data_IF_546455702481
#
_entry.id   IF_546455702481
#
_cell.length_a   1.000
_cell.length_b   1.000
_cell.length_c   1.000
_cell.angle_alpha   90.00
_cell.angle_beta   90.00
_cell.angle_gamma   90.00
#
_symmetry.space_group_name_H-M   'P 1'
#
loop_
_entity.id
_entity.type
_entity.pdbx_description
1 polymer ?
#
# COMPACT_ATOMS: atom_id res chain seq x y z
N UNK A 1 18.74 38.45 38.18
CA UNK A 1 18.52 37.21 37.81
C UNK A 1 16.65 37.07 37.22
N UNK A 2 16.67 36.59 35.98
CA UNK A 2 15.09 36.91 35.41
C UNK A 2 14.74 36.33 33.97
N UNK A 3 15.82 35.28 33.73
CA UNK A 3 15.81 34.90 32.01
C UNK A 3 15.95 33.67 31.94
N UNK A 4 16.31 32.92 33.72
CA UNK A 4 16.22 31.91 33.87
C UNK A 4 14.51 30.74 33.38
N UNK A 5 13.54 31.28 33.58
CA UNK A 5 12.36 31.03 33.19
C UNK A 5 12.11 30.31 31.83
N UNK A 6 12.68 31.42 31.38
CA UNK A 6 12.41 31.30 29.83
C UNK A 6 13.27 30.40 29.41
N UNK A 7 14.43 30.59 29.39
CA UNK A 7 15.42 29.31 28.94
C UNK A 7 14.97 27.90 29.25
N UNK A 8 14.43 27.52 30.56
CA UNK A 8 13.89 26.51 31.21
C UNK A 8 12.75 26.03 30.41
N UNK A 9 11.60 26.80 29.95
CA UNK A 9 10.47 27.02 29.29
C UNK A 9 10.69 26.32 27.63
N UNK A 10 11.47 27.48 27.07
CA UNK A 10 11.94 27.32 25.45
C UNK A 10 12.74 25.98 25.29
N UNK A 11 13.68 25.36 26.15
CA UNK A 11 13.94 24.06 26.83
C UNK A 11 13.33 22.98 26.71
N UNK A 12 12.14 22.99 27.63
CA UNK A 12 11.21 22.18 27.56
C UNK A 12 10.39 22.05 26.47
N UNK A 13 10.05 23.41 25.72
CA UNK A 13 8.93 23.00 25.04
C UNK A 13 10.04 22.31 23.49
N UNK A 14 11.54 22.79 23.18
CA UNK A 14 12.21 21.79 22.22
C UNK A 14 12.29 20.73 22.63
N UNK A 15 12.17 20.07 23.78
CA UNK A 15 12.59 18.67 23.81
C UNK A 15 10.97 18.20 23.82
N UNK A 16 10.09 18.77 23.74
CA UNK A 16 8.32 18.00 24.00
C UNK A 16 8.31 18.21 22.36
N UNK A 17 8.56 19.08 21.55
CA UNK A 17 8.83 19.14 20.29
C UNK A 17 9.25 17.80 19.42
N UNK A 18 10.36 17.44 20.20
CA UNK A 18 11.46 16.27 19.26
C UNK A 18 10.12 15.21 19.52
N UNK A 19 9.75 14.88 20.31
CA UNK A 19 8.99 13.62 20.90
C UNK A 19 7.62 13.33 20.44
N UNK A 20 6.90 14.73 19.68
CA UNK A 20 5.85 15.13 19.04
C UNK A 20 5.84 14.13 17.81
N UNK A 21 7.46 15.30 17.26
CA UNK A 21 8.00 14.72 15.78
C UNK A 21 8.12 12.93 15.87
N UNK A 22 8.68 12.47 16.66
CA UNK A 22 9.09 11.33 17.24
C UNK A 22 7.72 10.45 16.82
N UNK A 23 7.35 10.78 17.56
CA UNK A 23 5.59 10.17 17.54
C UNK A 23 4.59 9.91 15.97
N UNK A 24 4.93 11.09 15.66
CA UNK A 24 4.02 11.37 14.20
C UNK A 24 4.82 10.43 12.93
N UNK A 25 6.12 10.33 13.19
CA UNK A 25 6.69 9.46 12.18
C UNK A 25 6.71 8.44 12.52
N UNK A 26 6.73 7.92 14.23
CA UNK A 26 6.51 6.19 13.95
C UNK A 26 4.79 5.73 13.00
N UNK A 27 4.01 7.19 13.71
CA UNK A 27 3.05 6.75 13.31
C UNK A 27 2.91 6.83 11.70
N UNK A 28 3.11 7.56 11.09
CA UNK A 28 3.54 7.71 9.52
C UNK A 28 4.24 6.28 9.14
N UNK A 29 4.82 5.92 9.37
CA UNK A 29 5.78 4.74 9.21
C UNK A 29 4.41 3.33 9.55
N UNK A 30 3.84 3.90 10.48
CA UNK A 30 3.19 2.50 10.84
C UNK A 30 1.63 2.60 9.81
N UNK A 31 1.41 3.89 9.36
CA UNK A 31 0.44 3.88 8.17
C UNK A 31 0.64 3.69 6.88
N UNK A 32 2.12 3.88 6.66
CA UNK A 32 2.87 3.42 5.27
C UNK A 32 2.46 2.00 5.28
N UNK A 33 2.86 1.28 6.67
CA UNK A 33 3.16 0.01 6.60
C UNK A 33 2.15 -0.55 6.22
N UNK A 34 1.09 -0.69 6.67
CA UNK A 34 -0.15 -1.05 6.82
C UNK A 34 -1.22 -1.14 5.54
N UNK A 35 -0.97 0.35 4.54
CA UNK A 35 -1.07 0.78 3.46
C UNK A 35 -0.30 -0.37 2.72
N UNK A 36 1.08 -0.42 2.15
CA UNK A 36 1.71 -1.76 1.40
C UNK A 36 1.24 -2.56 2.13
N UNK A 37 1.14 -3.10 2.98
CA UNK A 37 0.35 -4.33 3.30
C UNK A 37 -0.94 -4.58 2.94
N UNK A 38 -1.72 -4.28 2.97
CA UNK A 38 -3.25 -3.84 2.32
C UNK A 38 -3.38 -4.19 0.52
N UNK A 39 -2.16 -3.58 0.00
CA UNK A 39 -1.86 -3.67 -1.11
C UNK A 39 -1.59 -5.00 -1.07
N UNK A 40 -0.24 -5.17 -0.96
CA UNK A 40 0.44 -6.65 -0.87
C UNK A 40 -0.68 -7.95 -0.74
N UNK A 41 -1.81 -7.73 0.27
CA UNK A 41 -2.66 -8.61 0.30
C UNK A 41 -3.61 -9.16 -0.74
N UNK A 42 -4.00 -7.90 -1.52
CA UNK A 42 -4.68 -7.36 -2.66
C UNK A 42 -3.77 -7.77 -3.92
N UNK A 43 -2.68 -7.64 -3.80
CA UNK A 43 -1.60 -8.62 -5.14
C UNK A 43 -1.77 -9.90 -5.38
N UNK A 44 -2.57 -10.21 -6.13
CA UNK A 44 -2.27 -11.71 -6.36
C UNK A 44 -1.55 -11.79 -7.67
N UNK A 45 -0.46 -11.92 -7.13
CA UNK A 45 0.89 -12.28 -8.39
C UNK A 45 1.62 -13.37 -8.53
N UNK A 46 1.71 -13.78 -9.61
CA UNK A 46 1.76 -14.84 -9.99
C UNK A 46 3.36 -15.07 -11.08
N UNK A 47 4.66 -15.11 -9.98
CA UNK A 47 6.17 -15.77 -10.56
C UNK A 47 5.81 -16.24 -12.15
N UNK A 48 5.78 -16.37 -13.32
CA UNK A 48 6.19 -17.42 -13.98
C UNK A 48 7.50 -17.80 -15.15
N UNK A 49 8.48 -18.57 -14.96
CA UNK A 49 9.80 -18.72 -15.31
C UNK A 49 9.70 -18.18 -16.84
N UNK A 50 10.87 -17.53 -17.27
CA UNK A 50 11.20 -16.78 -18.58
C UNK A 50 9.79 -15.84 -18.97
N UNK A 51 9.18 -15.32 -17.95
CA UNK A 51 8.19 -14.38 -18.22
C UNK A 51 8.27 -13.18 -17.61
N UNK A 52 8.21 -13.30 -15.81
CA UNK A 52 8.57 -12.75 -15.12
C UNK A 52 6.91 -12.08 -14.16
N UNK A 53 6.65 -11.24 -13.38
CA UNK A 53 5.39 -11.16 -12.45
C UNK A 53 4.72 -10.71 -12.99
N UNK A 54 3.57 -11.62 -12.75
CA UNK A 54 2.18 -11.50 -13.40
C UNK A 54 1.13 -10.93 -12.23
N UNK A 55 0.49 -10.40 -13.06
CA UNK A 55 -0.90 -9.91 -12.05
C UNK A 55 -2.08 -9.89 -11.82
N UNK A 56 -3.03 -10.46 -11.25
CA UNK A 56 -4.00 -10.90 -11.55
C UNK A 56 -4.18 -12.63 -11.91
N UNK A 57 -5.39 -12.99 -11.90
CA UNK A 57 -5.64 -14.55 -13.20
C UNK A 57 -5.35 -14.09 -14.59
N UNK A 58 -4.30 -15.14 -14.72
CA UNK A 58 -3.33 -15.04 -16.12
C UNK A 58 -4.28 -15.37 -17.14
N UNK A 59 -5.35 -16.42 -16.56
CA UNK A 59 -6.09 -17.21 -17.61
C UNK A 59 -7.46 -15.87 -18.30
N UNK A 60 -7.33 -15.49 -17.15
CA UNK A 60 -9.00 -14.25 -17.72
C UNK A 60 -8.12 -13.45 -19.13
N UNK A 61 -9.13 -13.60 -20.20
CA UNK A 61 -9.39 -12.49 -21.36
C UNK A 61 -8.66 -10.85 -20.79
N UNK A 62 -9.82 -10.75 -19.63
CA UNK A 62 -10.20 -9.49 -18.88
C UNK A 62 -9.16 -9.39 -18.19
N UNK A 63 -8.41 -9.95 -18.05
CA UNK A 63 -6.82 -9.52 -16.64
C UNK A 63 -6.85 -8.04 -16.97
N UNK A 64 -6.87 -6.83 -16.22
CA UNK A 64 -6.43 -5.52 -16.20
C UNK A 64 -5.08 -5.44 -16.54
N UNK A 65 -3.99 -6.78 -15.84
CA UNK A 65 -2.59 -6.61 -15.58
C UNK A 65 -2.43 -5.39 -15.10
N UNK A 66 -3.26 -5.07 -13.62
CA UNK A 66 -3.02 -3.70 -13.09
C UNK A 66 -3.05 -4.27 -11.68
N UNK A 67 -2.01 -3.20 -10.99
CA UNK A 67 -2.18 -3.27 -9.26
C UNK A 67 -3.28 -2.91 -8.62
N UNK A 68 -3.69 -2.01 -9.19
CA UNK A 68 -5.05 -1.35 -8.51
C UNK A 68 -6.46 -2.16 -9.40
N UNK A 69 -6.51 -2.77 -10.56
CA UNK A 69 -7.94 -2.98 -10.81
C UNK A 69 -7.39 -4.90 -11.66
N UNK A 70 -8.32 -6.04 -11.30
CA UNK A 70 -7.80 -7.14 -11.74
C UNK A 70 -8.23 -7.60 -12.72
N UNK A 71 -9.71 -6.98 -13.01
CA UNK A 71 -10.59 -7.52 -14.55
C UNK A 71 -10.87 -6.09 -14.75
N UNK A 72 -10.86 -6.02 -15.97
CA UNK A 72 -10.93 -4.41 -16.55
C UNK A 72 -12.45 -4.04 -17.07
N UNK A 73 -13.39 -5.14 -16.87
CA UNK A 73 -15.14 -5.41 -17.25
C UNK A 73 -15.69 -5.57 -15.78
N UNK A 74 -14.72 -5.68 -14.52
CA UNK A 74 -14.92 -5.64 -13.37
C UNK A 74 -13.91 -4.95 -12.12
N UNK A 75 -14.51 -3.88 -12.23
CA UNK A 75 -12.90 -2.80 -11.55
C UNK A 75 -13.34 -3.08 -10.37
N UNK A 76 -15.08 -3.66 -9.60
CA UNK A 76 -14.98 -3.44 -8.06
C UNK A 76 -14.31 -5.03 -7.64
N UNK A 77 -13.67 -5.98 -8.46
CA UNK A 77 -13.43 -6.97 -7.76
C UNK A 77 -12.88 -8.49 -8.61
N UNK A 78 -12.70 -9.26 -8.07
CA UNK A 78 -11.62 -10.42 -8.76
C UNK A 78 -12.10 -10.75 -9.66
N UNK A 79 -11.45 -11.23 -11.00
CA UNK A 79 -11.32 -12.01 -12.44
C UNK A 79 -12.03 -13.45 -11.69
N UNK A 80 -11.85 -14.03 -10.73
CA UNK A 80 -12.40 -15.39 -10.52
C UNK A 80 -14.07 -15.58 -10.40
N UNK A 81 -14.11 -14.76 -9.84
CA UNK A 81 -16.31 -14.47 -9.14
C UNK A 81 -16.40 -13.15 -10.19
N UNK A 82 -16.36 -13.10 -10.94
CA UNK A 82 -16.44 -12.25 -12.29
C UNK A 82 -17.65 -12.90 -13.35
N UNK A 83 -18.80 -12.14 -13.19
CA UNK A 83 -19.85 -12.94 -14.12
C UNK A 83 -19.67 -12.74 -15.65
N UNK A 84 -18.62 -11.92 -16.15
CA UNK A 84 -18.26 -11.96 -17.58
C UNK A 84 -16.56 -12.24 -17.86
N UNK A 85 -16.50 -13.60 -16.61
CA UNK A 85 -15.44 -14.31 -16.73
C UNK A 85 -14.94 -14.99 -18.29
N UNK A 86 -13.65 -14.87 -19.04
CA UNK A 86 -13.89 -15.54 -20.14
C UNK A 86 -12.32 -15.92 -19.95
N UNK A 87 -12.03 -17.20 -20.30
CA UNK A 87 -10.84 -17.87 -20.29
C UNK A 87 -9.59 -17.40 -22.04
N UNK A 88 -8.86 -17.22 -21.37
CA UNK A 88 -7.82 -17.02 -22.61
C UNK A 88 -7.48 -17.94 -23.14
N UNK A 89 -7.52 -18.63 -24.32
CA UNK A 89 -6.68 -19.53 -25.53
C UNK A 89 -5.51 -18.94 -25.78
N UNK A 90 -4.93 -19.63 -25.59
CA UNK A 90 -3.39 -19.74 -26.22
C UNK A 90 -3.20 -20.38 -27.57
N UNK A 91 -3.10 -19.96 -28.48
CA UNK A 91 -2.62 -20.69 -29.43
C UNK A 91 -1.70 -20.97 -30.25
#
# INVERSE_FOLDING_TARGET
>A
MGLMPLLISMWAMRKAEERTRSRLRSAMRRASARELQRMSTSIDQHYIEGVGYLIGDITCQFNAHSPYIRCAINPSGPCQDCYHYQSREYN
#
